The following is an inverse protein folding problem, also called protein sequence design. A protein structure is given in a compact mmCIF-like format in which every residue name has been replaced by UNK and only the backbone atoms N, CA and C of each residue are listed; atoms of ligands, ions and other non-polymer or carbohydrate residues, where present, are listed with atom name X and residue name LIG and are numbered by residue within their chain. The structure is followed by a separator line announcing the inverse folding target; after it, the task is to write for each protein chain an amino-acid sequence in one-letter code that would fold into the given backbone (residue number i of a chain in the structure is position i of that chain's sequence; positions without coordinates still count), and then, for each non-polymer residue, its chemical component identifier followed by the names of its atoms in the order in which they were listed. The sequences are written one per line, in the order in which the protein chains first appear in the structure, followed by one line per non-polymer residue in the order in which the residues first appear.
data_IF_876861933559
#
_entry.id   IF_876861933559
#
_cell.length_a   1.000
_cell.length_b   1.000
_cell.length_c   1.000
_cell.angle_alpha   90.00
_cell.angle_beta   90.00
_cell.angle_gamma   90.00
#
_symmetry.space_group_name_H-M   'P 1'
#
loop_
_entity.id
_entity.type
_entity.pdbx_description
1 polymer ?
#
# COMPACT_ATOMS: atom_id res chain seq x y z
N UNK A 1 2.06 -5.48 14.89
CA UNK A 1 2.84 -5.91 13.53
C UNK A 1 2.65 -5.29 12.78
N UNK A 2 3.63 -4.61 12.06
CA UNK A 2 3.52 -3.14 10.95
C UNK A 2 3.69 -3.77 9.50
N UNK A 3 3.15 -3.23 8.69
CA UNK A 3 3.01 -4.12 6.95
C UNK A 3 3.19 -2.26 6.80
N UNK A 4 4.58 -2.15 6.45
CA UNK A 4 4.55 -0.37 5.36
C UNK A 4 4.48 -0.69 4.27
N UNK A 5 3.45 -0.29 3.54
CA UNK A 5 3.80 -0.13 2.56
C UNK A 5 3.77 1.72 1.48
N UNK A 6 5.30 1.58 0.61
CA UNK A 6 4.79 2.68 -0.22
C UNK A 6 4.12 2.57 -1.50
N UNK A 7 3.38 3.58 -1.97
CA UNK A 7 2.63 3.74 -2.95
C UNK A 7 3.05 4.91 -4.03
N UNK A 8 3.37 4.80 -5.04
CA UNK A 8 3.33 5.80 -6.07
C UNK A 8 2.25 5.88 -6.91
N UNK A 9 1.55 7.05 -6.73
CA UNK A 9 0.34 7.55 -7.45
C UNK A 9 0.32 8.04 -8.89
N UNK A 10 -0.58 7.47 -9.65
CA UNK A 10 -0.43 8.43 -10.95
C UNK A 10 -1.50 10.00 -11.04
N UNK A 11 -1.61 10.68 -11.29
CA UNK A 11 -2.41 12.03 -11.18
C UNK A 11 -3.79 11.79 -11.93
N UNK A 12 -4.02 10.73 -12.30
CA UNK A 12 -5.98 9.80 -12.23
C UNK A 12 -6.36 9.71 -10.68
N UNK A 13 -5.39 9.57 -9.84
CA UNK A 13 -5.65 9.09 -8.68
C UNK A 13 -5.74 7.33 -8.45
N UNK A 14 -4.62 6.81 -9.58
CA UNK A 14 -4.67 5.31 -9.27
C UNK A 14 -3.48 4.99 -8.87
N UNK A 15 -3.42 4.15 -7.82
CA UNK A 15 -1.64 3.01 -7.48
C UNK A 15 -1.37 2.87 -8.39
N UNK A 16 -0.05 3.42 -8.98
CA UNK A 16 0.87 2.66 -10.67
C UNK A 16 1.98 1.77 -9.73
N UNK A 17 2.58 2.13 -8.59
CA UNK A 17 3.55 0.85 -8.20
C UNK A 17 2.70 1.10 -6.24
N UNK A 18 2.97 -0.28 -5.92
CA UNK A 18 2.94 -0.67 -4.24
C UNK A 18 3.65 -1.09 -4.27
N UNK A 19 4.87 -1.06 -2.98
CA UNK A 19 5.69 -1.35 -2.53
C UNK A 19 5.93 -1.89 -1.36
N UNK A 20 6.54 -3.22 -0.78
CA UNK A 20 6.96 -3.45 0.68
C UNK A 20 7.98 -2.62 1.41
N UNK A 21 8.05 -2.02 2.29
CA UNK A 21 9.34 -1.42 3.09
C UNK A 21 10.48 -2.47 3.12
N UNK A 22 9.94 -3.05 3.97
CA UNK A 22 10.53 -4.30 4.75
C UNK A 22 10.76 -5.54 3.57
N UNK A 23 11.07 -5.81 2.47
CA UNK A 23 11.75 -6.73 2.09
C UNK A 23 11.70 -8.20 2.50
N UNK A 24 12.96 -7.79 3.44
CA UNK A 24 13.95 -8.83 3.79
C UNK A 24 12.96 -9.75 4.52
N UNK A 25 12.04 -8.73 5.64
CA UNK A 25 11.20 -9.77 6.62
C UNK A 25 10.14 -10.96 5.98
N UNK A 26 9.89 -10.02 4.33
CA UNK A 26 8.93 -11.12 3.62
C UNK A 26 9.66 -11.99 2.78
N UNK A 27 10.77 -11.84 2.31
CA UNK A 27 11.52 -12.81 2.12
C UNK A 27 12.25 -14.03 3.09
N UNK A 28 12.10 -13.55 4.43
CA UNK A 28 12.56 -14.32 5.38
C UNK A 28 11.56 -15.26 5.63
N UNK A 29 10.50 -15.59 5.23
CA UNK A 29 9.08 -16.24 5.13
C UNK A 29 8.48 -16.76 5.87
N UNK A 30 8.60 -15.77 6.80
CA UNK A 30 7.49 -15.80 7.98
C UNK A 30 5.89 -15.44 7.74
N UNK A 31 5.14 -16.69 7.59
CA UNK A 31 3.98 -17.18 7.18
C UNK A 31 2.46 -15.73 7.63
N UNK A 32 2.64 -15.49 8.81
CA UNK A 32 2.26 -14.42 9.13
C UNK A 32 1.95 -13.22 8.55
N UNK A 33 3.69 -12.87 8.77
CA UNK A 33 3.96 -11.31 8.00
C UNK A 33 3.38 -11.47 6.57
N UNK A 34 3.96 -12.72 5.64
CA UNK A 34 3.36 -12.69 4.39
C UNK A 34 2.19 -12.85 4.13
N UNK A 35 1.34 -13.16 4.42
CA UNK A 35 0.16 -12.98 4.56
C UNK A 35 -0.51 -11.99 4.74
N UNK A 36 -0.13 -10.97 5.82
CA UNK A 36 -0.66 -9.71 5.78
C UNK A 36 0.05 -8.75 5.11
N UNK A 37 1.09 -8.95 4.37
CA UNK A 37 1.79 -8.10 3.42
C UNK A 37 1.47 -8.62 2.12
N UNK A 38 0.69 -9.52 1.80
CA UNK A 38 0.16 -9.71 0.27
C UNK A 38 -1.34 -9.02 0.80
N UNK A 39 -2.46 -9.46 2.18
CA UNK A 39 -3.03 -9.15 2.56
C UNK A 39 -3.43 -6.98 1.88
N UNK A 40 -2.33 -6.50 2.34
CA UNK A 40 -2.24 -5.09 2.44
C UNK A 40 -2.02 -4.93 0.49
N UNK A 41 -1.21 -4.94 0.35
CA UNK A 41 -0.63 -4.88 -1.30
C UNK A 41 -1.82 -5.67 -2.25
N UNK A 42 -2.74 -6.50 -1.71
CA UNK A 42 -4.37 -6.69 -2.83
C UNK A 42 -5.18 -5.35 -1.58
N UNK A 43 -5.41 -4.50 -0.81
CA UNK A 43 -6.12 -3.57 -0.35
C UNK A 43 -5.79 -2.37 -1.08
N UNK A 44 -4.41 -2.40 -1.42
CA UNK A 44 -4.16 -1.06 -1.63
C UNK A 44 -4.90 -1.21 -3.47
N UNK A 45 -3.78 -2.54 -4.28
CA UNK A 45 -4.70 -2.58 -5.78
C UNK A 45 -6.12 -2.62 -6.09
N UNK A 46 -7.02 -3.03 -4.91
CA UNK A 46 -8.39 -3.71 -4.79
C UNK A 46 -9.12 -2.65 -6.21
N UNK A 47 -9.49 -3.08 -7.30
CA UNK A 47 -9.92 -2.20 -8.57
C UNK A 47 -11.12 -1.71 -8.54
N UNK A 48 -11.82 -2.34 -7.05
CA UNK A 48 -13.28 -1.66 -6.50
C UNK A 48 -13.22 -0.71 -5.67
N UNK A 49 -11.81 -0.15 -5.31
CA UNK A 49 -11.77 1.54 -4.23
C UNK A 49 -11.22 2.32 -5.33
N UNK A 50 -10.73 2.42 -6.53
CA UNK A 50 -9.93 2.84 -7.78
C UNK A 50 -10.97 3.98 -8.60
N UNK A 51 -10.88 4.98 -9.21
CA UNK A 51 -9.70 5.92 -8.17
C UNK A 51 -9.94 6.45 -6.60
N UNK A 52 -8.98 6.57 -5.97
CA UNK A 52 -9.35 6.99 -4.98
C UNK A 52 -9.80 9.01 -5.26
N UNK A 53 -10.78 9.18 -4.02
CA UNK A 53 -11.08 10.40 -4.09
C UNK A 53 -9.99 11.57 -3.35
N UNK A 54 -8.70 11.55 -3.79
CA UNK A 54 -7.90 12.35 -3.38
C UNK A 54 -8.18 14.27 -4.40
N UNK A 55 -7.54 15.17 -3.58
CA UNK A 55 -8.04 16.18 -4.29
C UNK A 55 -6.81 16.34 -5.84
N UNK A 56 -7.39 16.64 -6.97
CA UNK A 56 -6.28 16.60 -8.17
C UNK A 56 -5.07 17.88 -7.77
N UNK A 57 -5.72 18.97 -7.55
CA UNK A 57 -4.58 20.21 -7.21
C UNK A 57 -3.54 19.80 -6.11
N UNK A 58 -3.78 18.86 -5.15
CA UNK A 58 -2.62 18.24 -4.44
C UNK A 58 -2.27 17.40 -4.41
N UNK A 59 -1.78 16.94 -6.15
CA UNK A 59 -0.89 15.76 -6.35
C UNK A 59 0.21 15.72 -5.86
N UNK A 60 0.96 16.75 -6.06
CA UNK A 60 2.08 16.77 -5.14
C UNK A 60 2.48 15.90 -3.98
N UNK A 61 1.43 16.31 -3.52
CA UNK A 61 1.46 15.98 -1.81
C UNK A 61 1.02 14.81 -1.56
N UNK A 62 0.39 13.78 -2.40
CA UNK A 62 0.09 12.52 -2.59
C UNK A 62 0.51 11.38 -3.61
N UNK A 63 1.13 11.98 -4.85
CA UNK A 63 1.80 11.11 -5.42
C UNK A 63 3.06 10.05 -4.81
N UNK A 64 3.49 10.38 -3.60
CA UNK A 64 3.84 9.35 -3.31
C UNK A 64 3.26 9.16 -1.47
N UNK A 65 3.55 8.02 -0.93
CA UNK A 65 2.60 7.68 0.20
C UNK A 65 3.21 6.45 0.70
N UNK A 66 3.03 6.27 1.97
CA UNK A 66 3.48 5.15 3.02
C UNK A 66 1.86 5.10 3.60
N UNK A 67 1.40 4.05 3.26
CA UNK A 67 0.80 3.16 4.41
C UNK A 67 1.03 2.23 5.29
N UNK A 68 0.68 2.25 6.70
CA UNK A 68 1.38 1.45 7.49
C UNK A 68 -0.13 0.88 7.92
N UNK A 69 -0.63 -0.74 7.36
CA UNK A 69 -1.50 -1.50 7.90
C UNK A 69 -0.81 -2.29 9.25
N UNK A 70 -1.90 -1.93 10.39
CA UNK A 70 -1.48 -3.20 11.47
C UNK A 70 -2.43 -4.36 11.58
N UNK A 71 -2.66 -5.66 11.40
CA UNK A 71 -3.40 -6.59 11.32
C UNK A 71 -4.26 -6.84 12.22
N UNK A 72 -3.83 -6.12 13.89
CA UNK A 72 -4.95 -5.77 14.88
C UNK A 72 -5.98 -4.97 14.69
N UNK A 73 -6.07 -3.84 13.83
CA UNK A 73 -6.94 -2.94 13.43
C UNK A 73 -8.05 -2.79 12.55
N UNK A 74 -7.60 -4.49 11.89
CA UNK A 74 -8.96 -5.15 11.26
C UNK A 74 -9.69 -6.78 10.81
#
# INVERSE_FOLDING_TARGET
MIIAVTVEMSQDGRPAKAALRDTGRYYSGDPVYCAAADAALNAINNPRCQPWPLPPEKYQSWKTMTFNFDPRDF
#
